data_IF_283629559720
#
_entry.id   IF_283629559720
#
_cell.length_a   1.000
_cell.length_b   1.000
_cell.length_c   1.000
_cell.angle_alpha   90.00
_cell.angle_beta   90.00
_cell.angle_gamma   90.00
#
_symmetry.space_group_name_H-M   'P 1'
#
loop_
_entity.id
_entity.type
_entity.pdbx_description
1 polymer ?
#
# COMPACT_ATOMS: atom_id res chain seq x y z
N UNK A 1 23.14 5.77 12.23
CA UNK A 1 22.50 6.30 11.59
C UNK A 1 21.00 5.43 11.22
N UNK A 2 20.20 6.08 11.36
CA UNK A 2 18.85 5.24 10.70
C UNK A 2 19.01 4.80 9.40
N UNK A 3 18.99 3.76 9.03
CA UNK A 3 19.33 2.97 7.72
C UNK A 3 17.76 3.03 7.51
N UNK A 4 17.84 4.16 6.16
CA UNK A 4 16.32 3.94 5.50
C UNK A 4 16.38 2.94 4.79
N UNK A 5 15.02 2.44 5.41
CA UNK A 5 14.40 1.13 4.85
C UNK A 5 14.02 1.36 3.35
N UNK A 6 14.63 0.41 2.22
CA UNK A 6 13.52 0.02 1.20
C UNK A 6 12.62 0.03 1.08
N UNK A 7 11.69 0.84 0.28
CA UNK A 7 10.44 1.31 0.21
C UNK A 7 9.18 0.22 -1.64
N UNK A 8 8.69 -0.92 -0.74
CA UNK A 8 7.76 -1.45 -1.69
C UNK A 8 6.68 -0.41 -2.51
N UNK A 9 6.16 0.34 -3.11
CA UNK A 9 5.13 1.02 -3.89
C UNK A 9 4.54 -0.03 -4.36
N UNK A 10 3.23 -0.22 -3.75
CA UNK A 10 1.81 -1.15 -4.24
C UNK A 10 1.30 -0.72 -5.46
N UNK A 11 0.93 -1.28 -6.32
CA UNK A 11 0.40 -0.83 -7.19
C UNK A 11 -1.21 -1.18 -7.83
N UNK A 12 -2.25 -0.54 -7.89
CA UNK A 12 -3.85 -0.65 -7.80
C UNK A 12 -4.15 -2.22 -8.04
N UNK A 13 -3.56 -2.86 -8.59
CA UNK A 13 -3.96 -4.60 -9.66
C UNK A 13 -3.04 -5.33 -8.57
N UNK A 14 -1.76 -5.15 -7.63
CA UNK A 14 -1.18 -6.18 -6.65
C UNK A 14 -2.44 -5.68 -5.67
N UNK A 15 -3.10 -4.67 -5.25
CA UNK A 15 -4.09 -4.81 -4.18
C UNK A 15 -5.37 -5.58 -4.50
N UNK A 16 -5.34 -5.19 -5.37
CA UNK A 16 -7.12 -6.16 -5.85
C UNK A 16 -6.51 -7.55 -5.99
N UNK A 17 -5.85 -8.04 -6.95
CA UNK A 17 -5.30 -9.05 -7.02
C UNK A 17 -5.01 -9.81 -5.72
N UNK A 18 -4.62 -9.63 -4.54
CA UNK A 18 -4.33 -10.33 -3.52
C UNK A 18 -5.58 -9.97 -2.51
N UNK A 19 -6.56 -8.98 -2.33
CA UNK A 19 -7.87 -9.03 -2.25
C UNK A 19 -8.73 -9.68 -2.55
N UNK A 20 -8.94 -10.10 -3.38
CA UNK A 20 -9.74 -10.98 -4.08
C UNK A 20 -9.39 -12.41 -4.12
N UNK A 21 -8.35 -12.87 -3.90
CA UNK A 21 -7.82 -14.05 -3.38
C UNK A 21 -7.67 -14.58 -1.82
N UNK A 22 -7.58 -12.95 -1.17
CA UNK A 22 -8.13 -13.28 0.18
C UNK A 22 -6.47 -13.29 0.99
N UNK A 23 -5.54 -12.81 0.36
CA UNK A 23 -4.18 -13.14 1.07
C UNK A 23 -3.36 -12.01 1.03
N UNK A 24 -4.19 -10.51 0.69
CA UNK A 24 -3.83 -9.51 0.87
C UNK A 24 -2.61 -9.33 2.69
N UNK A 25 -3.32 -9.96 3.61
CA UNK A 25 -2.64 -10.20 4.87
C UNK A 25 -0.66 -10.75 4.61
N UNK A 26 -0.92 -11.42 3.70
CA UNK A 26 0.54 -12.31 3.71
C UNK A 26 1.59 -10.79 2.87
N UNK A 27 1.09 -9.93 2.12
CA UNK A 27 2.16 -9.37 1.38
C UNK A 27 3.18 -8.29 2.06
N UNK A 28 2.90 -8.03 3.60
CA UNK A 28 4.31 -7.48 4.56
C UNK A 28 4.81 -8.40 5.05
N UNK A 29 4.83 -9.99 4.67
CA UNK A 29 5.19 -11.08 5.22
C UNK A 29 6.27 -11.93 4.10
N UNK A 30 5.86 -11.30 3.01
CA UNK A 30 6.54 -11.67 1.87
C UNK A 30 7.98 -10.86 2.04
N UNK A 31 8.37 -9.66 2.28
CA UNK A 31 9.65 -8.78 2.09
C UNK A 31 9.94 -8.19 3.67
N UNK A 32 9.72 -8.89 4.92
CA UNK A 32 9.51 -8.44 6.01
C UNK A 32 10.45 -6.84 6.58
N UNK A 33 11.74 -7.27 5.36
CA UNK A 33 12.82 -5.57 6.17
C UNK A 33 12.21 -4.78 5.42
N UNK A 34 11.08 -4.86 4.61
CA UNK A 34 10.52 -3.29 3.43
C UNK A 34 9.46 -2.91 4.07
N UNK A 35 9.23 -1.77 3.89
CA UNK A 35 8.07 -0.78 4.18
C UNK A 35 7.47 -0.93 2.83
N UNK A 36 5.92 -1.31 3.52
CA UNK A 36 4.65 -1.00 1.72
C UNK A 36 4.23 -0.10 2.36
N UNK A 37 4.05 1.02 1.52
CA UNK A 37 3.10 2.15 0.99
C UNK A 37 2.34 2.14 -0.39
N UNK A 38 1.39 2.92 -0.07
CA UNK A 38 0.42 3.13 -0.88
C UNK A 38 0.17 4.52 -1.06
N UNK A 39 0.62 4.63 -2.56
CA UNK A 39 0.39 6.16 -2.98
C UNK A 39 -0.84 7.02 -2.81
N UNK A 40 -0.97 7.77 -2.48
CA UNK A 40 -2.44 8.84 -2.24
C UNK A 40 -3.29 8.54 -3.61
N UNK A 41 -2.91 9.02 -4.77
CA UNK A 41 -2.77 8.64 -6.23
C UNK A 41 -3.61 7.36 -6.44
N UNK A 42 -2.78 5.63 -5.72
CA UNK A 42 -3.30 4.55 -6.18
C UNK A 42 -4.78 4.31 -5.32
N UNK A 43 -4.54 5.32 -3.86
CA UNK A 43 -5.35 4.66 -2.99
C UNK A 43 -6.67 5.36 -3.24
N UNK A 44 -6.90 6.43 -4.03
CA UNK A 44 -7.88 7.35 -4.78
C UNK A 44 -8.45 6.00 -5.75
N UNK A 45 -7.84 5.67 -6.51
CA UNK A 45 -8.64 4.58 -7.20
C UNK A 45 -8.90 3.56 -7.13
N UNK A 46 -8.49 2.99 -6.09
CA UNK A 46 -9.14 1.99 -5.50
C UNK A 46 -10.40 2.18 -4.41
N UNK A 47 -10.10 3.36 -3.84
CA UNK A 47 -11.46 3.90 -3.38
C UNK A 47 -12.39 3.97 -4.19
N UNK A 48 -12.40 3.77 -5.11
CA UNK A 48 -13.87 3.83 -6.23
C UNK A 48 -14.66 2.52 -5.88
N UNK A 49 -14.04 1.76 -5.29
CA UNK A 49 -14.72 0.77 -4.85
C UNK A 49 -14.89 0.47 -3.31
N UNK A 50 -16.37 0.86 -2.74
CA UNK A 50 -16.57 0.69 -1.56
C UNK A 50 -15.77 -0.35 -0.56
N UNK A 51 -16.07 -1.43 -1.16
CA UNK A 51 -15.36 -2.89 -0.86
C UNK A 51 -14.07 -2.85 -0.78
N UNK A 52 -13.10 -2.31 -1.85
CA UNK A 52 -11.97 -1.99 -1.42
C UNK A 52 -11.48 -0.93 -0.75
N UNK A 53 -12.25 -0.24 -0.86
CA UNK A 53 -11.94 0.98 0.27
C UNK A 53 -11.97 0.96 1.87
N UNK A 54 -13.23 0.17 2.18
CA UNK A 54 -13.39 -0.39 3.57
C UNK A 54 -12.46 -1.06 4.45
N UNK A 55 -11.80 -1.97 3.46
CA UNK A 55 -10.56 -2.98 3.44
C UNK A 55 -9.22 -2.42 3.84
N UNK A 56 -9.19 -1.52 2.64
CA UNK A 56 -7.88 -0.78 2.69
C UNK A 56 -7.87 0.30 3.96
N UNK A 57 -8.84 1.30 4.39
CA UNK A 57 -8.99 1.25 5.30
C UNK A 57 -8.82 0.83 6.77
N UNK A 58 -9.38 -0.35 6.82
CA UNK A 58 -9.05 -1.30 8.06
C UNK A 58 -7.52 -1.75 8.36
N UNK A 59 -7.04 -2.17 6.99
CA UNK A 59 -5.99 -2.58 6.57
C UNK A 59 -4.48 -1.27 7.40
N UNK A 60 -4.94 -0.29 6.79
CA UNK A 60 -4.00 0.88 7.06
C UNK A 60 -4.12 0.94 8.75
N UNK A 61 -5.47 1.21 8.98
CA UNK A 61 -5.49 1.34 10.63
C UNK A 61 -5.01 0.17 11.46
N UNK A 62 -4.75 -1.06 11.04
CA UNK A 62 -5.07 -2.21 12.10
C UNK A 62 -3.32 -2.78 11.60
N UNK A 63 -2.66 -2.33 10.45
CA UNK A 63 -0.83 -2.85 10.04
C UNK A 63 -0.22 -1.86 10.09
N UNK A 64 0.63 -1.70 11.08
CA UNK A 64 1.21 -0.36 11.22
C UNK A 64 3.24 -0.36 9.68
N UNK A 65 3.02 -2.07 9.17
CA UNK A 65 3.83 -2.18 7.87
C UNK A 65 3.50 -1.61 6.57
N UNK A 66 2.31 -1.06 6.65
CA UNK A 66 1.48 -0.62 5.49
C UNK A 66 1.61 1.05 5.54
N UNK A 67 2.02 1.94 5.05
CA UNK A 67 2.02 3.34 5.12
C UNK A 67 1.15 3.99 3.63
N UNK A 68 0.12 5.17 4.01
CA UNK A 68 0.02 5.92 2.93
C UNK A 68 0.48 7.18 2.76
N UNK A 69 1.23 7.53 1.80
CA UNK A 69 1.92 8.61 1.58
C UNK A 69 1.87 8.96 0.20
N UNK A 70 1.75 10.52 0.54
CA UNK A 70 1.86 11.58 -0.69
C UNK A 70 2.32 11.20 -1.86
N UNK A 71 1.64 11.25 -3.16
CA UNK A 71 2.19 11.50 -4.09
C UNK A 71 2.69 13.25 -4.75
N UNK A 72 3.67 13.51 -4.37
CA UNK A 72 4.53 14.54 -4.63
C UNK A 72 5.65 14.63 -5.68
N UNK A 73 6.14 14.35 -6.90
CA UNK A 73 6.57 13.90 -8.04
C UNK A 73 7.29 15.59 -7.97
N UNK A 74 9.02 15.45 -7.52
CA UNK A 74 9.40 17.25 -7.72
C UNK A 74 10.20 17.47 -9.20
N UNK A 75 9.77 16.27 -10.07
CA UNK A 75 9.84 16.54 -11.63
C UNK A 75 10.91 17.01 -11.78
N UNK A 76 12.63 16.67 -11.67
CA UNK A 76 13.46 16.81 -12.76
C UNK A 76 13.05 16.39 -13.97
N UNK A 77 12.38 17.07 -15.05
CA UNK A 77 12.60 16.60 -16.29
C UNK A 77 13.64 16.80 -17.39
#
# INVERSE_FOLDING_TARGET
>A
MEHKKTKIVLDADVIIHFMEANYFSILPDIFPEYEYLILDVVYNEISQNSGTKDFIDKYLHFFHKLKKEVFSPRGNQ
#
